data_IF_646262934756
#
_entry.id   IF_646262934756
#
_cell.length_a   1.000
_cell.length_b   1.000
_cell.length_c   1.000
_cell.angle_alpha   90.00
_cell.angle_beta   90.00
_cell.angle_gamma   90.00
#
_symmetry.space_group_name_H-M   'P 1'
#
loop_
_entity.id
_entity.type
_entity.pdbx_description
1 polymer ?
#
# COMPACT_ATOMS: atom_id res chain seq x y z
N UNK A 1 1.41 3.22 -5.72
CA UNK A 1 0.64 2.80 -4.96
C UNK A 1 -0.62 3.23 -4.55
N UNK A 2 -1.55 3.02 -5.57
CA UNK A 2 -2.76 3.61 -6.35
C UNK A 2 -3.83 3.01 -6.34
N UNK A 3 -4.76 3.23 -6.39
CA UNK A 3 -6.23 2.89 -6.65
C UNK A 3 -6.56 2.03 -7.85
N UNK A 4 -5.95 2.87 -8.85
CA UNK A 4 -5.87 2.83 -9.94
C UNK A 4 -4.99 1.43 -10.56
N UNK A 5 -3.86 1.67 -9.58
CA UNK A 5 -3.21 0.25 -9.69
C UNK A 5 -3.91 -1.18 -9.35
N UNK A 6 -5.27 -0.96 -8.28
CA UNK A 6 -6.23 -2.13 -8.00
C UNK A 6 -6.91 -2.43 -9.20
N UNK A 7 -7.30 -1.14 -9.28
CA UNK A 7 -8.36 -1.36 -11.20
C UNK A 7 -7.50 -2.42 -11.93
N UNK A 8 -6.45 -1.39 -12.29
CA UNK A 8 -6.02 -2.60 -13.37
C UNK A 8 -5.08 -3.60 -13.01
N UNK A 9 -4.84 -4.04 -11.62
CA UNK A 9 -4.78 -6.00 -11.29
C UNK A 9 -6.09 -6.56 -11.35
N UNK A 10 -7.82 -5.82 -10.98
CA UNK A 10 -8.68 -6.22 -10.93
C UNK A 10 -8.71 -6.90 -12.70
N UNK A 11 -8.83 -5.78 -13.34
CA UNK A 11 -9.03 -6.20 -14.96
C UNK A 11 -8.28 -7.38 -15.58
N UNK A 12 -7.02 -7.49 -14.95
CA UNK A 12 -6.08 -8.74 -15.25
C UNK A 12 -6.68 -9.77 -15.19
N UNK A 13 -6.85 -9.72 -13.13
CA UNK A 13 -6.86 -10.92 -12.73
C UNK A 13 -8.09 -11.13 -12.07
N UNK A 14 -9.17 -11.14 -12.28
CA UNK A 14 -10.66 -10.75 -11.39
C UNK A 14 -10.59 -11.40 -10.21
N UNK A 15 -10.47 -12.87 -10.05
CA UNK A 15 -10.53 -13.77 -8.65
C UNK A 15 -9.69 -13.06 -7.83
N UNK A 16 -8.85 -12.16 -8.36
CA UNK A 16 -7.52 -11.52 -6.63
C UNK A 16 -8.32 -10.28 -6.41
N UNK A 17 -9.64 -9.85 -6.91
CA UNK A 17 -10.17 -8.75 -6.05
C UNK A 17 -10.40 -8.64 -4.68
N UNK A 18 -10.30 -9.57 -4.28
CA UNK A 18 -10.35 -9.52 -2.64
C UNK A 18 -8.91 -10.14 -1.69
N UNK A 19 -8.27 -10.12 -2.49
CA UNK A 19 -7.05 -10.35 -2.48
C UNK A 19 -6.13 -8.71 -2.37
N UNK A 20 -5.92 -7.62 -3.61
CA UNK A 20 -5.27 -6.90 -3.68
C UNK A 20 -5.74 -5.60 -3.04
N UNK A 21 -4.62 -5.24 -1.82
CA UNK A 21 -5.06 -4.74 -0.96
C UNK A 21 -4.03 -2.80 -1.38
N UNK A 22 -4.32 -1.66 -0.91
CA UNK A 22 -3.55 -0.46 -0.98
C UNK A 22 -2.25 -0.66 0.03
N UNK A 23 -0.87 -0.26 -0.33
CA UNK A 23 -0.14 0.08 0.59
C UNK A 23 -0.13 0.83 2.00
N UNK A 24 -1.28 2.15 2.02
CA UNK A 24 -1.40 2.86 2.75
C UNK A 24 -3.22 2.05 3.36
N UNK A 25 -3.39 0.91 3.10
CA UNK A 25 -5.00 0.32 3.21
C UNK A 25 -5.43 0.55 4.86
N UNK A 26 -4.34 0.47 6.00
CA UNK A 26 -4.14 1.11 7.32
C UNK A 26 -4.30 1.97 7.75
N UNK A 27 -3.87 3.27 6.54
CA UNK A 27 -3.44 4.51 6.97
C UNK A 27 -5.07 5.17 5.95
N UNK A 28 -6.31 5.19 6.11
CA UNK A 28 -7.26 5.35 5.55
C UNK A 28 -7.43 5.06 4.07
N UNK A 29 -6.83 4.49 3.51
CA UNK A 29 -6.73 3.66 2.07
C UNK A 29 -5.72 4.67 1.95
N UNK A 30 -4.22 5.15 2.26
CA UNK A 30 -4.13 6.54 1.28
C UNK A 30 -3.51 5.73 0.23
N UNK A 31 -3.20 6.46 -0.91
CA UNK A 31 -2.70 6.19 -1.56
C UNK A 31 -0.81 6.78 -1.37
N UNK A 32 -0.09 6.45 -2.32
CA UNK A 32 1.04 6.51 -2.44
C UNK A 32 1.59 7.11 -3.35
N UNK A 33 2.04 8.83 -3.69
CA UNK A 33 2.67 9.13 -4.95
C UNK A 33 3.54 8.16 -5.31
N UNK A 34 3.88 8.38 -6.76
CA UNK A 34 5.24 7.81 -7.39
C UNK A 34 6.46 9.28 -7.69
N UNK A 35 7.77 8.89 -6.63
CA UNK A 35 8.11 9.93 -6.87
C UNK A 35 9.44 9.92 -8.32
N UNK A 36 8.89 8.75 -8.75
CA UNK A 36 10.28 9.15 -10.07
C UNK A 36 10.50 10.59 -10.97
N UNK A 37 11.40 10.59 -11.01
CA UNK A 37 12.03 11.61 -11.88
C UNK A 37 11.42 13.10 -11.16
N UNK A 38 11.25 13.07 -9.85
CA UNK A 38 10.85 14.58 -8.78
C UNK A 38 12.48 13.84 -7.59
N UNK A 39 12.59 15.19 -6.91
CA UNK A 39 13.52 15.71 -6.40
C UNK A 39 13.66 14.64 -5.17
N UNK A 40 15.03 15.12 -4.68
CA UNK A 40 15.28 14.34 -3.52
C UNK A 40 14.35 14.24 -2.42
N UNK A 41 13.63 15.37 -2.01
CA UNK A 41 12.94 15.56 -0.99
C UNK A 41 11.72 14.80 -1.42
N UNK A 42 11.01 14.78 -2.25
CA UNK A 42 9.93 14.16 -3.12
C UNK A 42 9.92 12.38 -2.73
N UNK A 43 11.27 12.08 -2.85
CA UNK A 43 11.42 10.69 -2.56
C UNK A 43 11.54 10.62 -1.08
N UNK A 44 12.21 11.14 -0.08
CA UNK A 44 12.27 10.74 1.36
C UNK A 44 11.20 11.03 1.83
N UNK A 45 9.88 12.35 1.49
CA UNK A 45 8.26 12.53 1.69
C UNK A 45 7.52 10.39 1.36
N UNK A 46 8.12 10.12 0.22
CA UNK A 46 7.13 8.88 -0.34
C UNK A 46 8.11 7.67 0.50
N UNK A 47 9.39 8.05 1.17
CA UNK A 47 9.94 7.11 1.78
C UNK A 47 9.24 6.90 3.72
N UNK A 48 8.69 8.06 4.50
CA UNK A 48 8.44 8.64 5.50
C UNK A 48 7.01 7.66 5.55
N UNK A 49 6.24 7.77 4.03
CA UNK A 49 4.63 7.46 3.57
C UNK A 49 4.73 5.90 3.55
N UNK A 50 5.56 5.01 3.12
CA UNK A 50 6.06 4.08 3.09
C UNK A 50 6.53 3.36 4.32
N UNK A 51 7.31 4.13 5.38
CA UNK A 51 7.49 3.74 6.24
C UNK A 51 6.37 3.52 7.36
N UNK A 52 5.62 4.34 7.31
CA UNK A 52 4.47 4.03 8.12
C UNK A 52 3.61 3.24 7.49
N UNK A 53 2.99 2.88 6.85
CA UNK A 53 2.60 2.04 6.21
C UNK A 53 2.63 0.58 6.01
N UNK A 54 4.31 0.58 5.86
CA UNK A 54 4.57 -1.17 6.16
C UNK A 54 4.72 -1.57 7.70
N UNK A 55 5.02 -0.24 8.64
CA UNK A 55 4.78 -1.00 9.90
C UNK A 55 3.48 -1.31 10.38
N UNK A 56 2.19 -0.62 9.84
CA UNK A 56 0.94 -0.97 9.86
C UNK A 56 0.82 -2.12 9.43
N UNK A 57 0.93 -2.44 8.03
CA UNK A 57 1.14 -3.97 7.52
C UNK A 57 1.64 -5.16 8.33
N UNK A 58 3.07 -4.88 8.55
CA UNK A 58 3.34 -5.82 10.03
C UNK A 58 2.85 -6.32 11.51
N UNK A 59 1.98 -4.61 11.87
CA UNK A 59 1.06 -5.24 13.40
C UNK A 59 -0.02 -5.77 12.27
N UNK A 60 -0.87 -5.51 11.43
CA UNK A 60 -1.96 -6.46 11.33
C UNK A 60 -1.67 -7.53 10.68
N UNK A 61 -0.62 -7.95 9.93
CA UNK A 61 -0.44 -9.71 9.83
C UNK A 61 0.33 -10.01 11.47
N UNK A 62 0.87 -9.65 12.13
CA UNK A 62 1.21 -10.37 13.28
C UNK A 62 -0.02 -10.19 14.05
N UNK A 63 -1.25 -9.01 14.11
CA UNK A 63 -2.09 -9.43 15.22
C UNK A 63 -3.24 -10.93 14.24
N UNK A 64 -3.37 -10.80 13.35
CA UNK A 64 -3.59 -12.57 12.22
C UNK A 64 -2.83 -13.39 12.40
N UNK A 65 -1.95 -13.41 12.94
CA UNK A 65 -0.67 -14.81 13.11
C UNK A 65 -1.27 -15.07 14.65
N UNK A 66 -1.56 -14.73 15.52
CA UNK A 66 -2.22 -14.88 16.83
C UNK A 66 -3.72 -15.18 16.79
N UNK A 67 -4.47 -15.36 16.05
CA UNK A 67 -5.92 -15.73 16.05
C UNK A 67 -5.86 -17.19 16.09
N UNK A 68 -6.62 -18.18 17.24
CA UNK A 68 -6.74 -19.64 17.47
C UNK A 68 -6.97 -20.02 16.39
#
# INVERSE_FOLDING_TARGET
MEKRHIAALCDIAPEMRGKVMLFGHWDSEREIPDPYRKSRDAFEAVYTLLERSARQWAQALNAEQGKP
#
